data_IF_385547908312
#
_entry.id   IF_385547908312
#
_cell.length_a   1.000
_cell.length_b   1.000
_cell.length_c   1.000
_cell.angle_alpha   90.00
_cell.angle_beta   90.00
_cell.angle_gamma   90.00
#
_symmetry.space_group_name_H-M   'P 1'
#
loop_
_entity.id
_entity.type
_entity.pdbx_description
1 polymer ?
#
# COMPACT_ATOMS: atom_id res chain seq x y z
N UNK A 1 -58.93 -3.94 2.89
CA UNK A 1 -58.02 -3.08 3.17
C UNK A 1 -56.55 -2.76 1.92
N UNK A 2 -56.56 -1.71 1.04
CA UNK A 2 -56.03 -2.04 0.13
C UNK A 2 -54.73 -1.47 0.66
N UNK A 3 -53.64 -1.70 0.69
CA UNK A 3 -52.75 -1.70 1.62
C UNK A 3 -51.41 -0.82 0.60
N UNK A 4 -51.53 0.78 0.88
CA UNK A 4 -51.27 1.65 0.30
C UNK A 4 -49.58 1.62 0.31
N UNK A 5 -49.44 1.62 -0.60
CA UNK A 5 -47.65 1.62 -1.50
C UNK A 5 -47.40 2.79 -1.28
N UNK A 6 -46.74 3.22 0.16
CA UNK A 6 -46.37 4.48 0.08
C UNK A 6 -44.95 4.59 -1.27
N UNK A 7 -45.25 5.34 -2.22
CA UNK A 7 -44.58 5.77 -3.02
C UNK A 7 -43.34 6.45 -2.24
N UNK A 8 -41.89 5.98 -2.63
CA UNK A 8 -40.57 6.42 -1.61
C UNK A 8 -40.42 7.31 -2.13
N UNK A 9 -40.26 8.69 -2.16
CA UNK A 9 -40.06 9.75 -2.77
C UNK A 9 -38.50 9.29 -3.61
N UNK A 10 -38.65 9.75 -5.16
CA UNK A 10 -37.45 9.47 -5.65
C UNK A 10 -36.23 10.65 -5.18
N UNK A 11 -34.80 10.11 -4.61
CA UNK A 11 -34.53 11.32 -3.89
C UNK A 11 -34.27 12.31 -5.64
N UNK A 12 -33.78 13.82 -5.29
CA UNK A 12 -33.64 14.41 -6.20
C UNK A 12 -32.63 15.34 -5.76
N UNK A 13 -31.30 15.45 -6.52
CA UNK A 13 -30.30 16.05 -6.46
C UNK A 13 -30.95 17.86 -6.22
N UNK A 14 -30.04 18.34 -5.47
CA UNK A 14 -30.12 20.15 -5.15
C UNK A 14 -29.12 20.20 -6.39
N UNK A 15 -29.35 21.77 -6.74
CA UNK A 15 -28.58 22.78 -7.60
C UNK A 15 -26.92 22.49 -7.50
N UNK A 16 -26.39 22.75 -5.97
CA UNK A 16 -24.87 22.08 -6.16
C UNK A 16 -24.61 20.79 -5.94
N UNK A 17 -25.10 19.98 -5.96
CA UNK A 17 -25.16 18.48 -6.25
C UNK A 17 -24.99 18.14 -7.48
N UNK A 18 -25.97 18.73 -8.36
CA UNK A 18 -25.96 18.44 -9.74
C UNK A 18 -24.86 19.28 -10.38
N UNK A 19 -24.68 20.41 -9.87
CA UNK A 19 -23.24 21.27 -10.74
C UNK A 19 -21.69 20.29 -10.61
N UNK A 20 -21.60 19.47 -9.23
CA UNK A 20 -20.91 18.80 -8.99
C UNK A 20 -20.46 17.90 -9.31
N UNK A 21 -21.96 16.88 -9.66
CA UNK A 21 -21.77 15.87 -10.57
C UNK A 21 -21.30 16.45 -12.43
N UNK A 22 -21.92 17.42 -12.58
CA UNK A 22 -21.85 17.90 -14.22
C UNK A 22 -20.65 18.16 -14.32
N UNK A 23 -19.72 18.69 -13.39
CA UNK A 23 -18.17 19.04 -13.18
C UNK A 23 -17.55 17.90 -13.10
N UNK A 24 -17.93 16.96 -12.60
CA UNK A 24 -17.09 15.24 -12.67
C UNK A 24 -17.12 14.92 -13.04
N UNK A 25 -18.22 14.63 -14.14
CA UNK A 25 -18.43 14.03 -15.60
C UNK A 25 -17.41 14.69 -16.56
N UNK A 26 -17.68 15.86 -16.68
CA UNK A 26 -16.79 16.63 -17.34
C UNK A 26 -15.29 16.31 -17.21
N UNK A 27 -14.82 17.15 -16.06
CA UNK A 27 -13.79 16.14 -15.61
C UNK A 27 -13.05 15.16 -16.33
N UNK A 28 -13.83 13.87 -16.08
CA UNK A 28 -13.70 13.24 -16.42
C UNK A 28 -13.57 12.13 -17.80
N UNK A 29 -14.63 13.46 -18.37
CA UNK A 29 -14.27 12.95 -19.87
C UNK A 29 -13.10 13.73 -20.72
N UNK A 30 -12.66 14.69 -20.07
CA UNK A 30 -11.47 15.53 -20.11
C UNK A 30 -10.11 14.79 -19.97
N UNK A 31 -9.84 13.90 -18.92
CA UNK A 31 -8.80 12.64 -18.43
C UNK A 31 -8.94 11.77 -19.19
N UNK A 32 -9.96 11.34 -19.76
CA UNK A 32 -10.15 9.68 -20.57
C UNK A 32 -10.01 10.32 -22.36
N UNK A 33 -9.82 11.50 -22.64
CA UNK A 33 -10.25 11.65 -24.13
C UNK A 33 -11.65 11.24 -24.77
N UNK A 34 -13.30 11.94 -23.68
CA UNK A 34 -14.08 11.35 -24.24
C UNK A 34 -14.46 9.81 -23.75
N UNK A 35 -13.42 9.14 -23.23
CA UNK A 35 -13.79 7.54 -22.43
C UNK A 35 -13.93 7.57 -21.25
N UNK A 36 -14.65 8.88 -20.66
CA UNK A 36 -15.18 8.61 -19.43
C UNK A 36 -16.12 7.28 -18.77
N UNK A 37 -15.97 7.55 -17.11
CA UNK A 37 -16.38 6.05 -17.16
C UNK A 37 -17.24 6.25 -15.70
N UNK A 38 -18.37 6.00 -15.45
CA UNK A 38 -19.72 6.27 -14.44
C UNK A 38 -18.62 5.75 -13.47
N UNK A 39 -18.45 4.67 -13.24
CA UNK A 39 -17.99 4.12 -12.24
C UNK A 39 -16.43 4.75 -11.23
N UNK A 40 -15.70 5.82 -12.29
CA UNK A 40 -15.16 6.45 -11.72
C UNK A 40 -15.43 7.81 -10.69
N UNK A 41 -16.41 8.36 -11.52
CA UNK A 41 -17.23 9.57 -11.33
C UNK A 41 -17.76 8.97 -9.85
N UNK A 42 -19.08 8.24 -9.66
CA UNK A 42 -19.23 7.73 -8.36
C UNK A 42 -18.50 7.43 -7.63
N UNK A 43 -17.13 6.78 -7.60
CA UNK A 43 -16.45 6.52 -6.44
C UNK A 43 -15.76 8.03 -6.08
N UNK A 44 -15.41 9.07 -6.92
CA UNK A 44 -15.06 9.95 -6.55
C UNK A 44 -16.12 10.90 -5.91
N UNK A 45 -17.36 11.01 -6.09
CA UNK A 45 -18.54 11.48 -5.70
C UNK A 45 -18.72 11.33 -4.42
N UNK A 46 -19.03 10.26 -3.92
CA UNK A 46 -19.12 9.42 -2.64
C UNK A 46 -17.91 9.28 -1.53
N UNK A 47 -16.81 9.50 -2.18
CA UNK A 47 -15.19 10.02 -1.30
C UNK A 47 -15.31 11.17 -1.10
N UNK A 48 -15.88 11.91 -1.57
CA UNK A 48 -16.42 13.70 -1.40
C UNK A 48 -17.94 13.86 -0.35
N UNK A 49 -18.88 13.44 -0.79
CA UNK A 49 -20.28 13.24 -0.61
C UNK A 49 -20.89 12.05 0.27
N UNK A 50 -20.14 11.86 1.53
CA UNK A 50 -20.48 10.48 2.38
C UNK A 50 -22.05 10.83 2.39
N UNK A 51 -23.25 11.98 2.45
CA UNK A 51 -24.49 11.94 2.76
C UNK A 51 -24.63 11.69 1.26
N UNK A 52 -24.85 11.10 0.09
CA UNK A 52 -25.05 10.68 -1.26
C UNK A 52 -24.99 9.01 -0.92
N UNK A 53 -24.52 8.59 -0.53
CA UNK A 53 -24.40 6.67 -0.47
C UNK A 53 -25.40 5.96 -0.19
N UNK A 54 -26.59 6.51 1.04
CA UNK A 54 -27.86 5.81 1.34
C UNK A 54 -29.08 6.46 -0.30
N UNK A 55 -28.30 7.31 -1.14
CA UNK A 55 -29.00 7.24 -2.37
C UNK A 55 -28.61 6.80 -3.67
N UNK A 56 -27.63 5.85 -3.53
CA UNK A 56 -26.49 5.06 -4.86
C UNK A 56 -27.70 4.96 -5.81
N UNK A 57 -28.52 4.35 -5.25
CA UNK A 57 -29.70 4.00 -6.53
C UNK A 57 -30.14 4.83 -7.65
N UNK A 58 -30.24 6.15 -6.92
CA UNK A 58 -30.86 7.23 -7.77
C UNK A 58 -29.81 7.95 -8.22
N UNK A 59 -28.44 8.15 -7.67
CA UNK A 59 -27.55 8.70 -7.86
C UNK A 59 -26.74 8.14 -9.14
N UNK A 60 -26.97 6.99 -9.25
CA UNK A 60 -25.75 5.94 -10.16
C UNK A 60 -26.32 6.32 -11.74
N UNK A 61 -27.55 5.87 -11.84
CA UNK A 61 -28.30 6.02 -13.06
C UNK A 61 -27.84 7.46 -13.26
N UNK A 62 -28.23 8.59 -12.58
CA UNK A 62 -28.05 10.02 -12.96
C UNK A 62 -26.93 10.36 -13.35
N UNK A 63 -25.72 10.08 -12.95
CA UNK A 63 -24.19 9.99 -13.24
C UNK A 63 -23.98 9.13 -14.65
N UNK A 64 -24.25 8.50 -14.88
CA UNK A 64 -24.37 7.50 -15.91
C UNK A 64 -24.58 8.22 -17.19
N UNK A 65 -26.13 8.59 -17.20
CA UNK A 65 -26.42 9.50 -18.22
C UNK A 65 -25.42 10.97 -18.65
N UNK A 66 -25.33 11.51 -16.98
CA UNK A 66 -24.45 12.66 -17.37
C UNK A 66 -22.97 12.26 -17.69
N UNK A 67 -21.95 10.42 -17.73
CA UNK A 67 -21.06 10.54 -17.99
C UNK A 67 -21.10 10.20 -19.89
N UNK A 68 -21.63 9.58 -20.02
CA UNK A 68 -22.38 9.62 -21.65
C UNK A 68 -22.45 10.95 -22.25
N UNK A 69 -23.66 11.95 -21.88
CA UNK A 69 -23.62 13.10 -22.44
C UNK A 69 -22.35 13.62 -22.21
N UNK A 70 -21.70 13.79 -21.36
CA UNK A 70 -19.91 14.43 -21.36
C UNK A 70 -19.40 13.35 -22.48
N UNK A 71 -18.80 12.52 -22.85
CA UNK A 71 -18.38 11.77 -23.38
C UNK A 71 -18.70 12.09 -24.96
N UNK A 72 -20.33 12.28 -25.34
CA UNK A 72 -20.62 12.64 -26.57
C UNK A 72 -20.73 14.17 -26.98
N UNK A 73 -20.63 15.03 -25.76
CA UNK A 73 -19.87 16.38 -25.86
C UNK A 73 -18.33 16.45 -26.41
N UNK A 74 -18.31 15.75 -25.84
CA UNK A 74 -16.36 15.57 -26.32
C UNK A 74 -16.34 15.09 -27.89
N UNK A 75 -16.73 14.03 -28.00
CA UNK A 75 -16.63 13.99 -29.33
C UNK A 75 -16.99 15.17 -30.20
N UNK A 76 -18.38 15.63 -30.38
CA UNK A 76 -18.76 16.98 -30.79
C UNK A 76 -17.97 17.69 -31.05
N UNK A 77 -17.89 18.26 -30.03
CA UNK A 77 -16.91 19.97 -29.49
C UNK A 77 -15.76 19.93 -29.31
N UNK A 78 -15.26 18.44 -28.97
CA UNK A 78 -13.30 18.86 -28.48
C UNK A 78 -13.37 18.86 -27.46
N UNK A 79 -12.10 18.90 -26.86
CA UNK A 79 -11.28 19.01 -25.62
C UNK A 79 -11.51 20.35 -25.28
N UNK A 80 -11.20 21.50 -25.64
CA UNK A 80 -11.07 23.08 -25.83
C UNK A 80 -12.63 23.33 -25.34
N UNK A 81 -13.88 22.89 -25.46
CA UNK A 81 -14.94 23.27 -24.93
C UNK A 81 -15.27 22.79 -23.68
N UNK A 82 -14.71 21.60 -23.45
CA UNK A 82 -14.87 20.88 -22.63
C UNK A 82 -14.04 21.50 -21.24
N UNK A 83 -12.88 21.59 -21.09
CA UNK A 83 -12.41 23.17 -20.81
C UNK A 83 -12.52 23.80 -20.30
N UNK A 84 -12.94 24.84 -21.31
CA UNK A 84 -14.07 26.04 -20.96
C UNK A 84 -15.31 26.04 -20.18
N UNK A 85 -16.05 24.67 -20.48
CA UNK A 85 -17.18 24.65 -19.49
C UNK A 85 -16.81 24.04 -17.48
N UNK A 86 -15.75 23.07 -18.15
CA UNK A 86 -15.13 23.05 -17.06
C UNK A 86 -15.21 24.06 -15.93
N UNK A 87 -13.61 25.03 -16.84
CA UNK A 87 -13.54 26.49 -15.81
C UNK A 87 -14.03 27.42 -15.54
N UNK A 88 -15.36 27.47 -16.15
CA UNK A 88 -16.78 28.11 -15.70
C UNK A 88 -17.16 27.74 -14.29
N UNK A 89 -16.95 26.46 -14.28
CA UNK A 89 -17.88 25.63 -13.22
C UNK A 89 -17.49 25.25 -11.74
N UNK A 90 -15.97 24.77 -12.58
CA UNK A 90 -14.93 24.06 -11.11
C UNK A 90 -13.34 24.08 -11.66
N UNK A 91 -13.05 25.31 -11.50
CA UNK A 91 -11.68 25.42 -11.73
C UNK A 91 -10.84 25.11 -11.50
N UNK A 92 -10.82 24.71 -10.42
CA UNK A 92 -10.35 23.61 -9.12
C UNK A 92 -9.66 22.14 -9.70
N UNK A 93 -10.68 21.74 -10.69
CA UNK A 93 -10.44 20.58 -11.36
C UNK A 93 -9.37 20.25 -12.36
N UNK A 94 -9.54 21.87 -13.01
CA UNK A 94 -8.21 21.85 -13.96
C UNK A 94 -6.73 22.15 -12.85
N UNK A 95 -7.09 22.17 -12.41
CA UNK A 95 -5.91 22.23 -11.58
C UNK A 95 -5.07 20.80 -11.05
N UNK A 96 -4.34 20.17 -11.88
CA UNK A 96 -3.29 19.28 -11.64
C UNK A 96 -2.90 18.98 -10.20
N UNK A 97 -3.39 18.48 -9.35
CA UNK A 97 -2.33 18.07 -7.97
C UNK A 97 -1.49 17.57 -8.81
N UNK A 98 -0.09 17.82 -8.85
CA UNK A 98 1.26 17.27 -8.55
C UNK A 98 1.08 16.24 -7.58
N UNK A 99 0.82 14.86 -7.22
CA UNK A 99 1.07 14.16 -6.07
C UNK A 99 2.40 14.18 -6.13
N UNK A 100 3.13 15.21 -5.38
CA UNK A 100 4.64 14.67 -5.08
C UNK A 100 4.70 13.60 -4.70
N UNK A 101 4.85 12.72 -5.48
CA UNK A 101 5.76 10.76 -5.52
C UNK A 101 6.57 10.89 -4.13
N UNK A 102 6.45 10.73 -3.03
CA UNK A 102 7.69 10.50 -2.24
C UNK A 102 8.97 9.81 -2.82
N UNK A 103 10.30 10.82 -3.55
CA UNK A 103 11.44 9.88 -3.55
C UNK A 103 11.85 9.68 -2.46
N UNK A 104 12.65 8.02 -2.52
CA UNK A 104 13.43 7.32 -1.71
C UNK A 104 12.69 7.31 -0.64
N UNK A 105 13.20 6.66 0.90
CA UNK A 105 12.60 5.77 2.15
C UNK A 105 12.55 6.86 2.87
N UNK A 106 11.28 6.81 3.55
CA UNK A 106 10.87 7.74 4.79
C UNK A 106 12.22 7.82 5.47
N UNK A 107 12.37 8.99 6.47
CA UNK A 107 13.41 8.86 7.23
C UNK A 107 13.16 7.74 8.83
N UNK A 108 14.20 7.15 9.28
CA UNK A 108 14.05 6.49 10.09
C UNK A 108 13.41 7.33 11.55
N UNK A 109 12.17 6.91 12.68
CA UNK A 109 12.45 7.94 13.75
C UNK A 109 13.78 7.38 14.53
N UNK A 110 14.12 8.56 15.02
CA UNK A 110 15.10 8.20 16.49
C UNK A 110 16.39 7.73 16.65
N UNK A 111 16.75 7.77 14.93
CA UNK A 111 17.86 7.70 15.01
C UNK A 111 18.84 8.39 15.51
N UNK A 112 18.97 7.80 16.77
CA UNK A 112 20.20 8.52 18.24
C UNK A 112 21.69 8.63 17.43
N UNK A 113 22.86 9.24 17.94
CA UNK A 113 24.15 9.65 17.62
C UNK A 113 25.10 8.12 17.27
N UNK A 114 24.11 7.24 17.29
CA UNK A 114 24.84 5.79 16.69
C UNK A 114 24.44 5.44 15.09
N UNK A 115 25.41 4.15 14.48
CA UNK A 115 25.25 4.40 12.81
C UNK A 115 24.17 2.49 13.04
N UNK A 116 23.11 3.20 12.20
CA UNK A 116 22.13 2.28 12.29
C UNK A 116 22.78 0.89 11.97
N UNK A 117 21.77 -0.67 12.77
CA UNK A 117 21.91 -1.85 12.51
C UNK A 117 20.85 -2.25 12.08
N UNK A 118 21.03 -2.80 10.89
CA UNK A 118 19.81 -3.09 10.07
C UNK A 118 20.39 -4.42 9.62
N UNK A 119 19.09 -5.87 10.23
CA UNK A 119 18.89 -7.12 9.71
C UNK A 119 17.59 -7.75 8.71
N UNK A 120 18.42 -8.26 7.49
CA UNK A 120 17.55 -9.33 6.86
C UNK A 120 17.79 -11.09 7.45
N UNK A 121 16.97 -12.12 7.95
CA UNK A 121 17.20 -12.51 8.56
C UNK A 121 15.92 -13.97 7.88
N UNK A 122 17.01 -14.41 6.60
CA UNK A 122 16.67 -15.78 5.82
C UNK A 122 16.58 -17.02 6.58
N UNK A 123 15.50 -18.12 6.26
CA UNK A 123 16.16 -19.31 6.51
C UNK A 123 16.86 -19.93 5.73
N UNK A 124 18.35 -20.62 5.34
CA UNK A 124 18.57 -21.32 4.72
C UNK A 124 18.35 -22.44 3.86
N UNK A 125 17.13 -22.68 3.70
CA UNK A 125 16.31 -23.62 3.62
C UNK A 125 16.22 -23.63 1.57
N UNK A 126 16.35 -22.80 0.95
CA UNK A 126 16.57 -22.52 -0.21
C UNK A 126 16.79 -21.18 -0.55
N UNK A 127 17.20 -20.87 -2.12
CA UNK A 127 17.47 -19.76 -2.60
C UNK A 127 16.50 -18.86 -2.85
N UNK A 128 16.99 -17.38 -2.79
CA UNK A 128 15.87 -16.03 -2.17
C UNK A 128 14.79 -16.26 -3.49
N UNK A 129 13.92 -15.81 -3.16
CA UNK A 129 12.61 -15.32 -4.27
C UNK A 129 12.80 -13.78 -4.46
N UNK A 130 12.16 -13.48 -5.37
CA UNK A 130 11.86 -11.63 -5.44
C UNK A 130 11.30 -10.87 -4.64
N UNK A 131 10.37 -12.14 -3.86
CA UNK A 131 9.91 -11.40 -2.12
C UNK A 131 11.01 -11.05 -1.67
N UNK A 132 11.93 -11.45 -1.21
CA UNK A 132 12.94 -10.99 -0.68
C UNK A 132 13.97 -10.23 -0.90
N UNK A 133 13.86 -9.35 -1.90
CA UNK A 133 14.58 -8.56 -2.39
C UNK A 133 14.29 -7.04 -2.14
N UNK A 134 12.77 -7.25 -2.14
CA UNK A 134 12.65 -6.21 -0.55
C UNK A 134 12.65 -5.71 0.02
N UNK A 135 12.76 -6.64 1.41
CA UNK A 135 13.77 -6.70 2.64
C UNK A 135 14.56 -6.49 2.54
N UNK A 136 16.08 -7.16 1.76
CA UNK A 136 17.46 -6.80 1.70
C UNK A 136 17.40 -5.54 1.05
N UNK A 137 16.80 -4.68 -0.26
CA UNK A 137 17.13 -3.71 -0.61
C UNK A 137 16.86 -2.44 0.40
N UNK A 138 15.48 -2.54 0.59
CA UNK A 138 15.30 -1.87 2.12
C UNK A 138 16.17 -1.39 3.35
N UNK A 139 16.49 -3.13 3.85
CA UNK A 139 17.84 -2.88 4.81
C UNK A 139 18.88 -2.40 4.04
N UNK A 140 19.43 -2.14 3.04
CA UNK A 140 20.75 -2.34 2.53
C UNK A 140 20.98 -0.60 2.37
N UNK A 141 19.24 -0.05 1.85
CA UNK A 141 19.35 1.64 1.22
C UNK A 141 18.99 2.52 2.59
N UNK A 142 18.84 2.00 3.82
CA UNK A 142 18.93 2.78 5.09
C UNK A 142 20.41 2.12 5.41
N UNK A 143 20.87 1.42 5.45
CA UNK A 143 22.25 0.93 6.02
C UNK A 143 23.29 2.12 5.57
N UNK A 144 23.30 2.05 3.86
CA UNK A 144 23.84 3.00 3.43
C UNK A 144 23.61 4.32 3.64
N UNK A 145 22.45 5.35 3.69
CA UNK A 145 22.20 6.19 3.98
C UNK A 145 22.32 6.99 5.81
N UNK A 146 22.82 5.74 6.34
CA UNK A 146 22.87 6.34 7.71
C UNK A 146 24.57 5.49 8.30
N UNK A 147 25.55 5.27 7.02
CA UNK A 147 26.60 4.83 7.53
C UNK A 147 26.80 4.04 8.23
N UNK A 148 25.50 2.31 8.40
CA UNK A 148 25.15 1.60 8.97
C UNK A 148 25.54 0.27 8.94
N UNK A 149 24.93 -0.57 9.55
CA UNK A 149 25.61 -2.10 8.72
C UNK A 149 24.16 -3.05 8.41
N UNK A 150 24.42 -3.52 7.34
CA UNK A 150 23.56 -4.58 7.12
C UNK A 150 24.19 -6.04 7.40
N UNK A 151 23.05 -7.05 8.78
CA UNK A 151 23.37 -7.80 8.89
C UNK A 151 22.24 -8.89 8.28
N UNK A 152 22.99 -10.29 7.63
CA UNK A 152 22.39 -11.47 7.02
C UNK A 152 22.76 -12.30 8.53
N UNK A 153 21.58 -12.52 8.76
CA UNK A 153 21.16 -13.86 10.06
C UNK A 153 20.42 -14.54 9.63
N UNK A 154 21.33 -15.70 9.44
CA UNK A 154 20.90 -16.93 9.05
C UNK A 154 19.94 -17.97 10.11
N UNK A 155 18.45 -17.83 9.99
CA UNK A 155 17.59 -18.32 10.89
C UNK A 155 17.30 -20.01 10.66
N UNK A 156 18.41 -20.82 11.21
CA UNK A 156 17.96 -22.15 11.00
C UNK A 156 18.40 -23.08 12.04
N UNK A 157 17.63 -22.22 13.21
CA UNK A 157 17.09 -22.78 13.94
C UNK A 157 15.67 -24.08 13.81
N UNK A 158 14.85 -23.82 13.09
CA UNK A 158 14.07 -25.19 12.34
C UNK A 158 14.44 -26.17 11.89
N UNK A 159 15.05 -26.99 12.15
CA UNK A 159 15.65 -28.25 11.61
C UNK A 159 15.10 -29.22 11.30
N UNK A 160 13.24 -28.88 11.54
CA UNK A 160 12.30 -30.05 10.63
C UNK A 160 11.42 -29.36 9.48
N UNK A 161 11.05 -28.07 9.65
CA UNK A 161 10.15 -27.56 8.98
C UNK A 161 10.77 -26.80 7.87
N UNK A 162 11.80 -26.54 7.96
CA UNK A 162 12.80 -25.17 7.57
C UNK A 162 14.23 -26.26 7.47
N UNK A 163 14.35 -27.11 7.31
CA UNK A 163 15.72 -28.01 7.06
C UNK A 163 16.65 -27.16 6.61
N UNK A 164 18.16 -26.73 7.08
CA UNK A 164 19.28 -25.78 6.19
C UNK A 164 19.19 -26.74 5.36
N UNK A 165 19.92 -26.52 4.38
CA UNK A 165 20.71 -26.36 2.84
C UNK A 165 21.64 -25.91 3.07
N UNK A 166 22.72 -26.51 2.99
CA UNK A 166 23.99 -25.90 3.46
C UNK A 166 24.79 -25.01 2.29
N UNK A 167 24.38 -25.42 1.01
CA UNK A 167 24.81 -24.92 -0.69
C UNK A 167 23.70 -22.89 -0.41
N UNK A 168 22.59 -23.06 0.56
CA UNK A 168 21.86 -21.93 0.18
C UNK A 168 22.51 -20.97 1.21
N UNK A 169 23.45 -21.02 2.13
CA UNK A 169 24.17 -20.23 2.52
C UNK A 169 25.39 -18.85 1.89
N UNK A 170 25.96 -20.00 1.36
CA UNK A 170 27.15 -19.51 0.00
C UNK A 170 25.83 -18.40 -0.70
N UNK A 171 25.12 -19.03 -1.47
CA UNK A 171 24.33 -18.27 -2.70
C UNK A 171 23.83 -17.32 -1.71
N UNK A 172 22.96 -17.24 -0.84
CA UNK A 172 22.43 -16.64 -0.47
C UNK A 172 22.95 -15.09 -0.13
N UNK A 173 24.38 -15.23 0.60
CA UNK A 173 25.48 -14.45 0.65
C UNK A 173 25.50 -13.61 -0.65
N UNK A 174 25.83 -14.38 -1.95
CA UNK A 174 26.31 -14.02 -3.17
C UNK A 174 25.10 -12.79 -3.73
N UNK A 175 23.79 -13.50 -3.62
CA UNK A 175 22.62 -13.03 -3.44
C UNK A 175 22.47 -11.19 -3.24
N UNK A 176 22.55 -11.44 -2.16
CA UNK A 176 22.53 -10.09 -1.14
C UNK A 176 23.88 -9.00 -1.76
N UNK A 177 24.94 -9.68 -1.59
CA UNK A 177 25.89 -8.79 -1.75
C UNK A 177 25.79 -8.17 -3.72
N UNK A 178 25.32 -8.96 -4.45
CA UNK A 178 25.02 -9.04 -6.23
C UNK A 178 23.62 -7.69 -5.94
N UNK A 179 22.80 -7.89 -5.24
CA UNK A 179 21.74 -6.91 -5.27
C UNK A 179 22.03 -5.60 -4.42
N UNK A 180 23.05 -5.73 -3.31
CA UNK A 180 22.89 -4.32 -2.72
C UNK A 180 24.29 -3.69 -2.80
N UNK A 181 24.84 -4.51 -3.24
CA UNK A 181 26.79 -3.66 -3.55
C UNK A 181 27.64 -3.58 -2.01
N UNK A 182 27.04 -4.49 -1.03
CA UNK A 182 27.29 -4.27 0.04
C UNK A 182 27.62 -6.05 0.74
N UNK A 183 28.74 -5.67 1.19
CA UNK A 183 29.42 -7.15 2.33
C UNK A 183 28.87 -6.80 3.45
N UNK A 184 27.73 -8.00 3.79
CA UNK A 184 26.72 -7.77 5.10
C UNK A 184 27.15 -8.33 5.92
N UNK A 185 27.59 -8.65 7.13
CA UNK A 185 27.99 -8.81 8.22
C UNK A 185 26.96 -10.53 8.39
N UNK A 186 27.66 -11.47 8.74
CA UNK A 186 27.12 -12.74 8.82
C UNK A 186 26.69 -12.93 10.13
N UNK A 187 25.69 -14.01 10.74
CA UNK A 187 25.21 -14.41 11.80
C UNK A 187 24.92 -15.29 11.47
N UNK A 188 25.24 -16.52 12.15
CA UNK A 188 24.40 -18.02 12.18
C UNK A 188 23.73 -18.07 13.29
N UNK A 189 22.26 -18.30 13.19
CA UNK A 189 21.33 -18.32 14.35
C UNK A 189 21.73 -19.42 15.23
N UNK A 190 21.95 -20.74 14.80
CA UNK A 190 22.49 -22.11 15.46
C UNK A 190 23.97 -21.91 16.17
N UNK A 191 24.87 -21.38 15.41
CA UNK A 191 25.77 -20.88 16.42
C UNK A 191 25.96 -20.14 17.60
N UNK A 192 24.67 -19.60 18.32
CA UNK A 192 24.12 -19.00 19.64
C UNK A 192 23.31 -19.49 20.22
N UNK A 193 23.17 -21.03 20.13
CA UNK A 193 22.11 -21.82 20.72
C UNK A 193 22.53 -21.41 22.78
N UNK A 194 23.94 -21.13 22.71
CA UNK A 194 24.40 -21.52 24.03
C UNK A 194 23.88 -19.75 24.93
N UNK A 195 23.85 -18.71 24.02
CA UNK A 195 23.75 -17.29 24.41
C UNK A 195 22.04 -17.46 24.08
N UNK A 196 21.68 -17.91 23.72
CA UNK A 196 19.89 -17.91 23.79
C UNK A 196 19.54 -19.13 25.04
N UNK A 197 20.26 -19.94 25.36
CA UNK A 197 20.24 -20.70 26.70
C UNK A 197 20.40 -19.96 27.93
N UNK A 198 21.66 -19.10 27.89
CA UNK A 198 21.56 -18.18 29.27
C UNK A 198 20.79 -17.14 28.77
N UNK A 199 19.97 -16.84 27.99
CA UNK A 199 19.08 -15.84 28.21
C UNK A 199 18.14 -16.48 29.14
N UNK A 200 17.33 -17.83 28.52
CA UNK A 200 15.82 -18.58 28.86
C UNK A 200 16.32 -18.55 30.61
N UNK A 201 17.65 -18.69 30.68
CA UNK A 201 18.15 -19.06 32.47
C UNK A 201 17.68 -17.89 33.13
N UNK A 202 18.29 -16.71 32.64
CA UNK A 202 17.96 -15.25 33.31
C UNK A 202 16.74 -15.01 33.27
N UNK A 203 15.85 -15.23 32.14
CA UNK A 203 14.15 -15.06 32.51
C UNK A 203 13.23 -16.29 33.00
N UNK A 204 13.85 -17.24 33.49
CA UNK A 204 13.01 -18.30 34.74
C UNK A 204 13.71 -17.88 36.01
N UNK A 205 14.89 -17.02 35.70
CA UNK A 205 15.36 -16.75 37.01
C UNK A 205 14.93 -15.39 37.47
N UNK A 206 14.38 -14.59 36.88
CA UNK A 206 13.30 -13.47 37.21
C UNK A 206 12.12 -13.56 36.86
N UNK A 207 11.37 -14.60 36.87
CA UNK A 207 10.26 -14.82 36.92
C UNK A 207 9.34 -14.54 35.50
N UNK A 208 10.24 -14.29 34.37
CA UNK A 208 9.55 -13.77 32.86
C UNK A 208 9.43 -14.61 32.21
N UNK A 209 9.63 -15.75 32.41
CA UNK A 209 9.07 -17.36 31.73
C UNK A 209 8.87 -17.79 32.88
N UNK A 210 8.19 -19.34 32.45
CA UNK A 210 7.99 -20.68 33.08
C UNK A 210 7.88 -21.86 31.74
N UNK A 211 8.18 -23.08 32.94
CA UNK A 211 8.30 -24.37 31.92
C UNK A 211 6.75 -24.66 31.50
N UNK A 212 5.92 -24.75 30.32
CA UNK A 212 4.68 -25.27 30.03
C UNK A 212 4.75 -27.24 30.01
N UNK A 213 4.42 -27.98 31.15
CA UNK A 213 3.99 -29.46 30.59
C UNK A 213 2.33 -29.47 30.11
N UNK A 214 1.78 -28.65 29.65
CA UNK A 214 0.68 -28.90 28.96
C UNK A 214 1.28 -29.41 27.94
N UNK A 215 -0.18 -30.51 26.73
CA UNK A 215 0.19 -30.72 25.77
C UNK A 215 -0.33 -29.41 24.73
N UNK A 216 0.64 -29.99 23.57
CA UNK A 216 0.39 -28.74 22.89
C UNK A 216 -0.92 -28.65 22.06
N UNK A 217 -1.40 -29.61 22.27
CA UNK A 217 -2.83 -30.00 21.64
C UNK A 217 -3.89 -29.02 21.25
#
# INVERSE_FOLDING_TARGET
MPCRATRKMSWQADEETSILIRAYCLANALEYEGAGKAGSVIGRLMGERADLRPFGKDVSPLVAGLVANANSLFEEKGSDFIRDELELIAPHLLEKKVKERRVGLPDLPDVGEGKVVLRFAPNPNGLLSFGHSRGIIINSEYAKAHNGTLILRFDDTDTIQKAPLLSAYEKIEEEVEWLTGLKPKIIIASERMEYYHEHAVQLLEMAGAYICLCSGE
#
